data_IF_415905009820
#
_entry.id   IF_415905009820
#
_cell.length_a   1.000
_cell.length_b   1.000
_cell.length_c   1.000
_cell.angle_alpha   90.00
_cell.angle_beta   90.00
_cell.angle_gamma   90.00
#
_symmetry.space_group_name_H-M   'P 1'
#
loop_
_entity.id
_entity.type
_entity.pdbx_description
1 polymer ?
#
# COMPACT_ATOMS: atom_id res chain seq x y z
N UNK A 1 28.13 1.86 10.56
CA UNK A 1 27.48 2.28 10.57
C UNK A 1 26.38 2.85 10.20
N UNK A 2 26.32 2.33 10.15
CA UNK A 2 25.19 2.75 9.84
C UNK A 2 24.72 2.62 9.09
N UNK A 3 23.98 2.35 8.27
CA UNK A 3 23.57 2.47 7.11
C UNK A 3 22.40 1.77 7.48
N UNK A 4 21.56 1.44 8.59
CA UNK A 4 20.42 0.92 8.69
C UNK A 4 19.44 2.12 8.61
N UNK A 5 19.87 3.46 9.27
CA UNK A 5 19.17 4.85 9.11
C UNK A 5 18.39 5.16 7.69
N UNK A 6 19.31 4.68 6.47
CA UNK A 6 18.44 4.76 4.79
C UNK A 6 17.52 4.07 4.84
N UNK A 7 17.40 3.07 5.25
CA UNK A 7 16.62 2.07 5.12
C UNK A 7 15.08 2.61 6.01
N UNK A 8 15.57 2.41 6.97
CA UNK A 8 14.53 3.27 8.23
C UNK A 8 13.32 4.03 7.35
N UNK A 9 14.28 5.12 6.78
CA UNK A 9 13.48 6.78 6.30
C UNK A 9 13.29 6.36 4.75
N UNK A 10 13.51 5.19 4.53
CA UNK A 10 13.05 5.03 2.67
C UNK A 10 12.08 5.87 2.15
N UNK A 11 10.74 5.55 3.30
CA UNK A 11 9.66 6.26 3.45
C UNK A 11 9.36 7.72 3.72
N UNK A 12 10.45 8.07 4.11
CA UNK A 12 10.21 9.58 4.80
C UNK A 12 9.10 10.55 4.28
N UNK A 13 9.75 10.71 3.06
CA UNK A 13 8.82 11.73 1.87
C UNK A 13 7.15 11.26 1.55
N UNK A 14 6.87 9.96 2.46
CA UNK A 14 5.46 9.87 2.65
C UNK A 14 4.87 10.11 3.87
N UNK A 15 5.33 10.49 4.59
CA UNK A 15 5.23 10.98 6.42
C UNK A 15 4.22 11.99 6.10
N UNK A 16 2.81 11.50 6.62
CA UNK A 16 2.12 12.99 6.41
C UNK A 16 1.15 13.13 5.96
N UNK A 17 1.34 12.07 4.50
CA UNK A 17 0.72 11.98 3.52
C UNK A 17 -0.81 11.23 3.88
N UNK A 18 -1.77 11.20 3.57
CA UNK A 18 -3.18 10.47 3.57
C UNK A 18 -2.89 9.14 2.55
N UNK A 19 -2.62 9.70 1.77
CA UNK A 19 -2.70 8.54 0.53
C UNK A 19 -1.57 8.48 -0.25
N UNK A 20 -1.57 7.49 -0.86
CA UNK A 20 -0.26 6.85 -2.29
C UNK A 20 -0.92 6.72 -3.33
N UNK A 21 -0.03 7.19 -4.21
CA UNK A 21 -0.08 6.20 -5.56
C UNK A 21 0.72 5.55 -5.79
N UNK A 22 0.59 3.80 -5.79
CA UNK A 22 1.27 3.00 -6.07
C UNK A 22 0.91 2.75 -7.88
N UNK A 23 2.12 2.45 -8.04
CA UNK A 23 2.84 2.34 -9.78
C UNK A 23 3.13 1.14 -9.28
N UNK A 24 2.08 0.20 -10.52
CA UNK A 24 2.97 -1.27 -10.82
C UNK A 24 2.86 -1.03 -12.14
N UNK A 25 3.39 -2.64 -12.62
CA UNK A 25 3.82 -2.59 -13.88
C UNK A 25 3.00 -3.86 -14.76
N UNK A 26 2.29 -3.38 -16.01
CA UNK A 26 2.28 -4.61 -16.80
C UNK A 26 3.72 -5.61 -17.43
N UNK A 27 2.97 -6.75 -18.03
CA UNK A 27 4.38 -7.54 -18.42
C UNK A 27 5.16 -6.69 -19.43
N UNK A 28 4.35 -6.07 -20.32
CA UNK A 28 4.82 -4.97 -21.43
C UNK A 28 5.73 -3.84 -20.98
N UNK A 29 5.82 -3.44 -19.69
CA UNK A 29 6.31 -2.54 -18.83
C UNK A 29 5.90 -1.14 -18.71
N UNK A 30 4.14 -1.52 -19.09
CA UNK A 30 3.74 -0.01 -18.96
C UNK A 30 3.19 0.40 -17.25
N UNK A 31 3.11 1.54 -16.93
CA UNK A 31 2.93 1.69 -15.71
C UNK A 31 1.62 2.19 -15.56
N UNK A 32 0.96 1.61 -14.23
CA UNK A 32 -0.54 1.50 -14.09
C UNK A 32 -0.49 2.44 -12.24
N UNK A 33 -1.01 3.05 -12.19
CA UNK A 33 -0.82 3.78 -11.30
C UNK A 33 -2.42 3.91 -10.33
N UNK A 34 -2.36 4.14 -9.13
CA UNK A 34 -3.56 3.47 -8.50
C UNK A 34 -3.45 4.03 -6.90
N UNK A 35 -4.47 5.20 -6.78
CA UNK A 35 -4.28 5.52 -5.50
C UNK A 35 -4.97 4.67 -4.34
N UNK A 36 -3.63 5.04 -3.32
CA UNK A 36 -4.60 3.59 -2.13
C UNK A 36 -4.37 4.61 -0.67
N UNK A 37 -4.85 3.79 0.37
CA UNK A 37 -5.18 4.39 1.82
C UNK A 37 -3.62 3.41 2.09
N UNK A 38 -2.75 3.94 2.81
CA UNK A 38 -1.39 3.00 3.33
C UNK A 38 -1.10 3.77 4.68
N UNK A 39 -0.42 3.16 5.59
CA UNK A 39 0.07 3.24 6.78
C UNK A 39 1.25 2.72 7.08
N UNK A 40 2.54 3.70 7.47
CA UNK A 40 3.59 2.96 7.73
C UNK A 40 3.53 2.70 9.02
N UNK A 41 4.56 1.56 9.30
CA UNK A 41 5.14 1.00 10.78
C UNK A 41 6.00 0.24 10.27
N UNK A 42 7.24 0.77 11.29
CA UNK A 42 8.81 0.05 11.00
C UNK A 42 9.41 0.34 9.84
N UNK A 43 9.46 1.25 9.38
CA UNK A 43 10.00 1.57 7.94
C UNK A 43 9.67 0.60 6.98
N UNK A 44 8.31 0.18 6.75
CA UNK A 44 7.38 -0.94 5.78
C UNK A 44 6.27 0.23 5.58
N UNK A 45 5.22 0.09 4.60
CA UNK A 45 4.34 0.38 4.64
C UNK A 45 3.02 -0.83 4.22
N UNK A 46 1.81 -0.47 4.83
CA UNK A 46 1.18 -1.32 4.83
C UNK A 46 -0.05 -0.93 3.75
N UNK A 47 -1.05 -1.72 3.09
CA UNK A 47 -2.14 -1.43 2.35
C UNK A 47 -3.31 -2.17 2.20
N UNK A 48 -4.62 -1.78 1.61
CA UNK A 48 -5.30 -2.48 1.65
C UNK A 48 -6.18 -2.63 -0.09
N UNK A 49 -6.59 -3.39 -0.55
CA UNK A 49 -7.37 -3.48 -1.65
C UNK A 49 -7.89 -4.74 -2.07
N UNK A 50 -9.15 -5.30 -2.89
CA UNK A 50 -9.57 -6.11 -3.37
C UNK A 50 -8.29 -6.97 -3.99
N UNK A 51 -8.89 -8.46 -3.49
CA UNK A 51 -8.69 -9.06 -3.79
C UNK A 51 -8.27 -9.49 -5.60
N UNK A 52 -8.97 -9.63 -6.14
CA UNK A 52 -9.36 -9.37 -7.90
C UNK A 52 -9.03 -8.24 -8.35
N UNK A 53 -8.98 -6.97 -7.58
CA UNK A 53 -7.84 -6.23 -8.58
C UNK A 53 -6.81 -6.46 -9.73
N UNK A 54 -6.47 -5.67 -10.64
CA UNK A 54 -5.73 -6.01 -11.60
C UNK A 54 -4.32 -5.85 -10.96
N UNK A 55 -4.35 -4.44 -10.23
CA UNK A 55 -2.65 -4.47 -9.27
C UNK A 55 -2.05 -5.59 -8.52
N UNK A 56 -2.91 -6.81 -8.15
CA UNK A 56 -2.81 -8.00 -7.40
C UNK A 56 -2.43 -8.63 -8.13
N UNK A 57 -2.77 -9.19 -9.98
CA UNK A 57 -2.42 -9.88 -10.54
C UNK A 57 -0.50 -9.57 -10.87
N UNK A 58 -0.31 -7.75 -10.93
CA UNK A 58 0.65 -7.44 -11.60
C UNK A 58 1.39 -7.45 -10.88
N UNK A 59 1.27 -7.40 -9.45
CA UNK A 59 2.50 -7.46 -8.05
C UNK A 59 3.13 -8.88 -8.06
N UNK A 60 2.16 -9.68 -8.35
CA UNK A 60 2.76 -11.09 -8.44
C UNK A 60 3.58 -10.94 -9.46
N UNK A 61 3.25 -11.37 -10.75
CA UNK A 61 4.37 -10.97 -11.97
C UNK A 61 5.48 -10.15 -11.70
N UNK A 62 5.27 -8.77 -11.25
CA UNK A 62 6.35 -7.74 -11.07
C UNK A 62 6.40 -7.33 -9.59
N UNK A 63 7.03 -7.57 -8.66
CA UNK A 63 7.01 -7.23 -7.54
C UNK A 63 7.69 -5.88 -7.32
N UNK A 64 8.19 -5.46 -8.52
CA UNK A 64 9.03 -4.17 -8.01
C UNK A 64 7.90 -2.54 -8.47
N UNK A 65 7.67 -2.17 -7.70
CA UNK A 65 6.85 -0.61 -7.37
C UNK A 65 7.65 0.43 -7.67
N UNK A 66 6.26 1.58 -7.41
CA UNK A 66 6.94 3.00 -7.13
C UNK A 66 6.10 3.38 -6.60
N UNK A 67 5.93 4.30 -5.39
CA UNK A 67 5.40 5.01 -4.17
C UNK A 67 5.08 6.34 -4.05
N UNK A 68 4.55 7.31 -4.06
CA UNK A 68 4.58 8.67 -4.01
C UNK A 68 3.42 9.51 -3.31
N UNK A 69 3.78 10.53 -2.26
CA UNK A 69 2.90 10.94 -1.54
C UNK A 69 1.74 11.55 -2.47
N UNK A 70 0.35 11.17 -1.93
CA UNK A 70 -0.78 12.04 -2.75
C UNK A 70 -2.09 12.40 -1.99
N UNK A 71 -3.03 12.82 -2.60
CA UNK A 71 -3.74 13.58 -1.73
C UNK A 71 -5.17 12.04 -2.01
N UNK A 72 -6.05 12.75 -2.03
CA UNK A 72 -7.00 11.69 -2.44
C UNK A 72 -7.48 11.22 -3.41
N UNK A 73 -7.30 12.23 -4.58
CA UNK A 73 -7.63 11.76 -5.69
C UNK A 73 -6.47 12.01 -6.95
N UNK A 74 -5.72 11.52 -6.26
CA UNK A 74 -4.30 11.14 -6.66
C UNK A 74 -3.45 12.11 -7.54
N UNK A 75 -3.44 13.60 -7.29
CA UNK A 75 -2.41 14.16 -7.47
C UNK A 75 -1.02 14.56 -6.44
N UNK A 76 -0.11 14.06 -7.01
CA UNK A 76 1.23 13.85 -6.55
C UNK A 76 1.83 15.00 -5.60
N UNK A 77 2.47 14.77 -4.49
CA UNK A 77 2.62 15.58 -3.01
C UNK A 77 3.74 15.59 -3.18
N UNK A 78 4.49 15.01 -3.97
CA UNK A 78 5.75 14.29 -3.86
C UNK A 78 6.63 13.47 -4.72
N UNK A 79 8.36 13.34 -5.13
CA UNK A 79 8.90 12.11 -5.99
C UNK A 79 7.88 10.91 -5.84
N UNK A 80 8.49 10.23 -6.74
CA UNK A 80 8.53 8.64 -6.93
C UNK A 80 9.61 7.70 -6.01
N UNK A 81 9.20 6.74 -5.16
CA UNK A 81 10.33 5.98 -4.82
C UNK A 81 9.68 4.88 -4.91
N UNK A 82 11.12 4.08 -5.32
CA UNK A 82 11.52 2.83 -5.78
C UNK A 82 11.01 1.84 -4.89
N UNK A 83 10.54 0.83 -4.67
CA UNK A 83 10.07 -0.15 -3.74
C UNK A 83 9.45 -1.67 -4.07
N UNK A 84 9.42 -2.68 -2.99
CA UNK A 84 9.00 -3.85 -3.58
C UNK A 84 8.12 -3.77 -2.83
N UNK A 85 6.82 -4.76 -3.64
CA UNK A 85 5.31 -5.24 -2.68
C UNK A 85 5.43 -6.50 -2.96
N UNK A 86 4.62 -6.97 -1.53
CA UNK A 86 4.65 -8.52 -1.49
C UNK A 86 2.73 -7.92 -1.11
N UNK A 87 2.24 -9.71 -1.66
CA UNK A 87 0.65 -9.98 -0.85
C UNK A 87 1.21 -10.26 -0.19
N UNK A 88 0.04 -9.87 1.34
CA UNK A 88 0.27 -10.88 2.71
C UNK A 88 -0.23 -11.79 2.58
N UNK A 89 -0.09 -13.17 3.50
CA UNK A 89 -0.59 -14.26 3.64
C UNK A 89 -1.45 -13.94 4.70
N UNK A 90 -2.94 -14.79 4.92
CA UNK A 90 -3.70 -14.04 5.85
C UNK A 90 -3.63 -14.53 7.12
N UNK A 91 -2.25 -15.26 7.54
CA UNK A 91 -1.89 -15.37 8.98
C UNK A 91 -0.88 -13.98 9.40
N UNK A 92 -1.01 -12.73 8.33
CA UNK A 92 0.33 -11.60 8.63
C UNK A 92 -0.76 -10.69 8.28
N UNK A 93 -2.12 -10.57 8.00
CA UNK A 93 -3.22 -9.63 7.77
C UNK A 93 -3.09 -8.43 9.26
N UNK A 94 -2.63 -8.89 10.27
CA UNK A 94 -3.32 -8.28 11.38
C UNK A 94 -1.94 -7.14 11.58
N UNK A 95 -1.17 -7.37 11.02
CA UNK A 95 -0.03 -6.12 11.39
C UNK A 95 -0.59 -5.10 10.67
N UNK A 96 -1.49 -5.30 9.22
CA UNK A 96 -1.55 -4.41 8.17
C UNK A 96 -2.87 -3.58 8.60
N UNK A 97 -3.64 -4.63 9.12
CA UNK A 97 -4.93 -4.14 9.59
C UNK A 97 -4.40 -3.26 11.07
N UNK A 98 -3.38 -3.44 12.10
CA UNK A 98 -3.12 -2.51 13.07
C UNK A 98 -2.79 -1.23 12.84
N UNK A 99 -1.69 -1.12 11.15
CA UNK A 99 -1.09 0.07 11.08
C UNK A 99 -2.39 1.00 10.76
N UNK A 100 -3.39 0.47 9.62
CA UNK A 100 -4.11 1.10 9.55
C UNK A 100 -4.99 1.40 9.88
N UNK A 101 -5.30 0.95 11.08
CA UNK A 101 -6.35 1.38 11.84
C UNK A 101 -5.81 2.40 13.04
N UNK A 102 -4.79 2.47 13.52
CA UNK A 102 -3.96 3.59 13.82
C UNK A 102 -3.59 4.84 13.03
N UNK A 103 -3.99 4.45 12.04
CA UNK A 103 -3.81 5.70 11.30
C UNK A 103 -4.91 6.99 10.74
N UNK A 104 -5.95 5.61 10.40
CA UNK A 104 -7.34 6.04 9.86
C UNK A 104 -8.27 6.20 10.99
N UNK A 105 -8.38 4.92 12.11
CA UNK A 105 -9.09 5.50 13.25
C UNK A 105 -10.46 4.55 12.51
N UNK A 106 -11.67 4.91 13.09
CA UNK A 106 -13.30 4.66 12.46
C UNK A 106 -13.52 4.40 11.40
N UNK A 107 -12.48 5.72 10.81
CA UNK A 107 -12.39 5.90 9.30
C UNK A 107 -12.45 4.31 8.79
N UNK A 108 -11.32 4.12 8.74
CA UNK A 108 -10.77 2.56 8.19
C UNK A 108 -12.13 1.76 8.75
N UNK A 109 -12.45 1.32 9.54
CA UNK A 109 -13.29 0.51 10.48
C UNK A 109 -14.54 0.52 9.37
N UNK A 110 -15.03 1.72 9.68
CA UNK A 110 -16.23 2.07 8.89
C UNK A 110 -16.53 1.86 7.25
N UNK A 111 -15.52 2.32 6.93
CA UNK A 111 -15.34 1.93 5.37
C UNK A 111 -15.17 0.63 5.03
N UNK A 112 -13.98 0.23 5.38
CA UNK A 112 -14.18 -1.83 5.27
C UNK A 112 -15.01 -2.28 5.59
N UNK A 113 -16.02 -1.82 6.68
CA UNK A 113 -17.28 -2.89 7.05
C UNK A 113 -17.94 -2.41 5.74
N UNK A 114 -18.43 -1.27 5.21
CA UNK A 114 -18.99 -1.42 3.92
C UNK A 114 -18.76 -2.07 2.75
N UNK A 115 -17.87 -2.27 2.54
CA UNK A 115 -16.72 -2.09 1.40
C UNK A 115 -17.23 -3.93 1.28
N UNK A 116 -16.48 -4.30 2.33
CA UNK A 116 -16.76 -6.26 2.71
C UNK A 116 -17.68 -6.64 3.10
N UNK A 117 -19.22 -5.86 3.22
CA UNK A 117 -20.47 -6.15 3.09
C UNK A 117 -21.37 -6.46 1.85
N UNK A 118 -20.47 -5.88 1.05
CA UNK A 118 -20.99 -5.69 -0.38
C UNK A 118 -20.21 -6.90 -1.55
N UNK A 119 -19.42 -7.69 -0.35
CA UNK A 119 -18.54 -8.57 -1.49
C UNK A 119 -18.31 -9.95 -0.44
N UNK A 120 -18.20 -10.62 -1.37
CA UNK A 120 -17.66 -12.81 -0.80
C UNK A 120 -16.68 -12.18 0.16
N UNK A 121 -16.79 -13.13 1.66
CA UNK A 121 -15.80 -13.37 2.18
C UNK A 121 -14.40 -13.47 1.58
N UNK A 122 -13.03 -12.88 2.04
CA UNK A 122 -12.13 -12.65 1.65
C UNK A 122 -11.61 -12.20 0.33
N UNK A 123 -12.03 -11.82 -0.33
CA UNK A 123 -12.48 -10.82 -1.24
C UNK A 123 -11.49 -9.40 -1.26
N UNK A 124 -10.94 -9.62 0.26
CA UNK A 124 -9.87 -8.22 0.69
C UNK A 124 -8.59 -8.70 1.05
N UNK A 125 -7.54 -7.83 0.57
CA UNK A 125 -5.85 -8.47 0.84
C UNK A 125 -5.25 -7.36 1.08
N UNK A 126 -4.45 -7.77 1.58
CA UNK A 126 -3.11 -6.75 2.47
C UNK A 126 -2.36 -6.88 1.29
N UNK A 127 -1.47 -5.82 1.35
CA UNK A 127 0.03 -6.02 0.98
C UNK A 127 0.83 -5.18 1.36
N UNK A 128 1.77 -5.53 1.61
CA UNK A 128 3.71 -4.82 2.46
C UNK A 128 4.41 -3.99 1.45
N UNK A 129 4.89 -3.18 1.53
CA UNK A 129 5.71 -2.45 0.47
C UNK A 129 7.27 -2.31 1.97
N UNK A 130 7.94 -2.19 0.47
CA UNK A 130 9.29 -2.41 1.74
C UNK A 130 9.95 -1.53 0.70
N UNK A 131 11.39 -1.27 1.78
CA UNK A 131 12.57 -0.13 0.49
C UNK A 131 13.21 -1.32 -0.39
#
# INVERSE_FOLDING_TARGET
>A
MAETPADHDHFAPLRGAEFLVLTTYRRTGEAVPTTLWFAEDGGVLYLTTAAQAGKVKRLRATPAVQVAPSDRVGNLQGHSLPAQARVLEPHEFALAIAALQQKYGEQFTTLTTQMDAARPAGSRIYVVVTP
#
